data_IF_625065839955
#
_entry.id   IF_625065839955
#
_cell.length_a   1.000
_cell.length_b   1.000
_cell.length_c   1.000
_cell.angle_alpha   90.00
_cell.angle_beta   90.00
_cell.angle_gamma   90.00
#
_symmetry.space_group_name_H-M   'P 1'
#
loop_
_entity.id
_entity.type
_entity.pdbx_description
1 polymer ?
#
# COMPACT_ATOMS: atom_id res chain seq x y z
N UNK A 1 -20.34 9.56 6.73
CA UNK A 1 -21.02 9.06 7.67
C UNK A 1 -20.47 7.14 7.81
N UNK A 2 -20.46 6.58 6.91
CA UNK A 2 -20.16 4.82 6.95
C UNK A 2 -18.21 5.01 7.04
N UNK A 3 -17.46 5.85 6.58
CA UNK A 3 -15.98 5.99 7.52
C UNK A 3 -15.85 6.06 8.62
N UNK A 4 -16.67 7.11 8.95
CA UNK A 4 -16.25 7.96 10.90
C UNK A 4 -17.01 6.69 11.63
N UNK A 5 -18.36 5.83 10.96
CA UNK A 5 -18.33 4.76 11.91
C UNK A 5 -17.06 3.50 11.81
N UNK A 6 -16.53 3.42 11.04
CA UNK A 6 -15.45 2.40 10.60
C UNK A 6 -14.12 2.98 11.40
N UNK A 7 -13.83 3.86 11.89
CA UNK A 7 -13.04 4.70 12.60
C UNK A 7 -12.88 4.63 14.28
N UNK A 8 -14.53 4.16 14.67
CA UNK A 8 -14.76 4.24 15.91
C UNK A 8 -14.99 2.86 16.36
N UNK A 9 -15.11 1.81 15.34
CA UNK A 9 -14.93 0.33 15.53
C UNK A 9 -13.70 -0.28 15.74
N UNK A 10 -12.70 0.49 14.99
CA UNK A 10 -11.63 0.64 14.84
C UNK A 10 -10.66 0.52 15.92
N UNK A 11 -11.27 1.48 16.73
CA UNK A 11 -10.82 1.86 18.16
C UNK A 11 -10.77 0.59 19.75
N UNK A 12 -11.53 -0.20 19.33
CA UNK A 12 -12.34 -0.73 20.10
C UNK A 12 -11.61 -2.75 19.86
N UNK A 13 -10.80 -3.05 19.03
CA UNK A 13 -10.09 -3.81 18.58
C UNK A 13 -10.53 -5.37 17.83
N UNK A 14 -12.26 -4.66 17.29
CA UNK A 14 -12.64 -5.71 16.64
C UNK A 14 -13.01 -5.52 14.89
N UNK A 15 -11.37 -5.75 14.96
CA UNK A 15 -10.80 -5.78 13.53
C UNK A 15 -11.47 -7.03 12.65
N UNK A 16 -11.66 -8.13 13.26
CA UNK A 16 -11.87 -9.53 12.72
C UNK A 16 -13.31 -9.33 11.72
N UNK A 17 -14.19 -8.42 12.94
CA UNK A 17 -15.34 -8.40 12.15
C UNK A 17 -16.01 -7.36 11.14
N UNK A 18 -15.21 -6.38 11.41
CA UNK A 18 -14.84 -5.68 10.34
C UNK A 18 -14.35 -6.17 8.94
N UNK A 19 -13.30 -7.19 8.74
CA UNK A 19 -13.28 -7.99 7.94
C UNK A 19 -14.02 -8.62 7.05
N UNK A 20 -14.83 -9.33 8.36
CA UNK A 20 -15.59 -10.25 8.18
C UNK A 20 -17.20 -9.74 7.37
N UNK A 21 -17.14 -8.55 7.64
CA UNK A 21 -18.43 -7.76 6.95
C UNK A 21 -18.04 -7.30 5.56
N UNK A 22 -16.91 -6.74 5.13
CA UNK A 22 -15.66 -6.77 4.21
C UNK A 22 -16.23 -7.61 2.86
N UNK A 23 -15.54 -8.83 3.42
CA UNK A 23 -15.75 -10.06 2.94
C UNK A 23 -16.90 -10.74 2.07
N UNK A 24 -18.21 -9.78 3.17
CA UNK A 24 -20.13 -10.01 2.72
C UNK A 24 -20.11 -9.22 1.56
N UNK A 25 -19.85 -7.94 2.12
CA UNK A 25 -20.04 -6.51 1.07
C UNK A 25 -19.35 -6.86 -0.60
N UNK A 26 -17.94 -7.33 -0.49
CA UNK A 26 -17.14 -8.07 -1.64
C UNK A 26 -17.82 -9.53 -2.45
N UNK A 27 -18.74 -10.18 -1.69
CA UNK A 27 -19.20 -11.20 -1.80
C UNK A 27 -20.43 -10.54 -3.02
N UNK A 28 -21.19 -9.69 -2.19
CA UNK A 28 -22.79 -8.87 -2.48
C UNK A 28 -22.48 -7.84 -3.83
N UNK A 29 -20.85 -7.38 -4.01
CA UNK A 29 -20.28 -6.73 -5.03
C UNK A 29 -20.53 -7.73 -6.20
N UNK A 30 -19.92 -8.38 -5.83
CA UNK A 30 -19.78 -9.75 -7.19
C UNK A 30 -20.92 -10.27 -7.93
N UNK A 31 -21.96 -10.59 -6.95
CA UNK A 31 -23.52 -10.84 -7.36
C UNK A 31 -24.13 -9.91 -7.77
N UNK A 32 -23.74 -8.69 -7.54
CA UNK A 32 -24.73 -7.42 -8.53
C UNK A 32 -23.65 -7.48 -9.32
N UNK A 33 -22.87 -7.25 -9.74
CA UNK A 33 -21.59 -7.88 -11.22
C UNK A 33 -21.89 -8.61 -11.86
N UNK A 34 -22.77 -10.01 -11.71
CA UNK A 34 -23.17 -10.96 -12.54
C UNK A 34 -21.97 -11.71 -12.59
N UNK A 35 -21.23 -11.80 -11.57
CA UNK A 35 -20.01 -12.99 -11.23
C UNK A 35 -20.07 -13.96 -10.66
N UNK A 36 -21.34 -13.75 -9.80
CA UNK A 36 -21.45 -14.72 -8.93
C UNK A 36 -23.26 -14.87 -8.90
N UNK A 37 -23.75 -16.28 -9.09
CA UNK A 37 -25.42 -16.06 -9.51
C UNK A 37 -25.80 -15.89 -7.94
N UNK A 38 -26.71 -15.16 -7.96
CA UNK A 38 -27.88 -14.94 -7.16
C UNK A 38 -29.12 -15.45 -6.62
N UNK A 39 -28.30 -16.63 -6.17
CA UNK A 39 -29.32 -17.71 -5.46
C UNK A 39 -29.66 -17.26 -3.91
N UNK A 40 -30.97 -18.03 -3.54
CA UNK A 40 -31.07 -17.89 -2.60
C UNK A 40 -30.22 -18.34 -1.27
N UNK A 41 -29.68 -19.51 -1.57
CA UNK A 41 -28.61 -20.06 -0.54
C UNK A 41 -27.69 -19.14 -0.47
N UNK A 42 -27.04 -18.36 -1.35
CA UNK A 42 -25.59 -17.21 -0.76
C UNK A 42 -26.53 -16.41 -0.47
N UNK A 43 -27.69 -15.97 -0.14
CA UNK A 43 -28.18 -14.61 0.05
C UNK A 43 -28.15 -15.01 1.27
N UNK A 44 -29.06 -15.85 1.64
CA UNK A 44 -29.28 -16.80 3.22
C UNK A 44 -27.70 -16.64 4.14
N UNK A 45 -26.40 -17.43 3.20
CA UNK A 45 -25.59 -17.64 3.64
C UNK A 45 -24.56 -15.88 4.06
N UNK A 46 -24.94 -14.91 3.25
CA UNK A 46 -24.48 -13.48 3.42
C UNK A 46 -25.36 -13.31 4.85
N UNK A 47 -26.13 -12.85 4.82
CA UNK A 47 -27.06 -12.70 6.45
C UNK A 47 -26.94 -13.63 7.65
N UNK A 48 -26.37 -14.84 7.48
CA UNK A 48 -25.89 -15.68 8.47
C UNK A 48 -24.97 -14.92 9.10
N UNK A 49 -23.81 -14.90 7.93
CA UNK A 49 -22.33 -14.04 8.24
C UNK A 49 -22.44 -12.78 8.37
N UNK A 50 -23.46 -11.96 8.21
CA UNK A 50 -23.95 -11.06 8.82
C UNK A 50 -24.08 -10.94 10.07
N UNK A 51 -25.03 -11.63 10.68
CA UNK A 51 -25.80 -12.19 11.93
C UNK A 51 -24.76 -12.42 13.30
N UNK A 52 -23.87 -13.80 12.59
CA UNK A 52 -23.15 -14.25 13.74
C UNK A 52 -21.45 -13.02 13.95
N UNK A 53 -21.80 -12.06 12.94
CA UNK A 53 -20.91 -10.94 13.15
C UNK A 53 -21.06 -10.01 14.03
N UNK A 54 -23.02 -9.42 14.10
CA UNK A 54 -23.47 -9.10 15.01
C UNK A 54 -23.29 -9.38 16.66
N UNK A 55 -23.25 -10.89 16.69
CA UNK A 55 -23.55 -11.70 17.84
C UNK A 55 -22.36 -11.58 18.23
N UNK A 56 -21.23 -11.65 17.61
CA UNK A 56 -19.72 -11.32 18.36
C UNK A 56 -19.13 -10.12 18.38
N UNK A 57 -20.13 -8.79 18.06
CA UNK A 57 -19.97 -7.22 18.42
C UNK A 57 -20.38 -7.45 19.97
N UNK A 58 -21.63 -8.01 19.93
CA UNK A 58 -22.58 -7.95 20.92
C UNK A 58 -21.84 -8.50 22.20
N UNK A 59 -21.44 -9.56 22.34
CA UNK A 59 -20.29 -10.45 23.18
C UNK A 59 -19.14 -9.26 23.51
N UNK A 60 -18.56 -9.11 22.50
CA UNK A 60 -17.25 -8.47 22.68
C UNK A 60 -17.58 -6.57 23.31
N UNK A 61 -18.77 -5.94 22.78
CA UNK A 61 -19.38 -4.77 24.04
C UNK A 61 -19.76 -5.49 25.62
N UNK A 62 -20.44 -6.47 25.32
CA UNK A 62 -20.75 -7.04 27.00
C UNK A 62 -18.95 -7.40 27.71
N UNK A 63 -18.21 -7.95 26.84
CA UNK A 63 -16.69 -7.91 27.74
C UNK A 63 -16.28 -6.65 28.15
N UNK A 64 -16.50 -5.24 27.22
CA UNK A 64 -15.88 -4.16 27.14
C UNK A 64 -16.56 -3.16 28.72
N UNK A 65 -17.82 -3.82 29.09
CA UNK A 65 -18.44 -2.99 30.41
C UNK A 65 -18.45 -3.97 31.50
N UNK A 66 -18.07 -5.33 31.63
CA UNK A 66 -17.83 -5.88 32.64
C UNK A 66 -16.37 -6.06 33.24
N UNK A 67 -15.80 -5.64 34.57
CA UNK A 67 -15.15 -5.90 35.09
C UNK A 67 -14.81 -7.24 35.13
N UNK A 68 -13.35 -8.18 34.65
CA UNK A 68 -12.97 -9.15 34.22
C UNK A 68 -12.71 -9.64 36.15
N UNK A 69 -13.42 -11.27 36.24
CA UNK A 69 -13.50 -11.32 37.89
C UNK A 69 -12.39 -12.89 37.46
N UNK A 70 -10.72 -12.58 37.65
CA UNK A 70 -10.14 -13.55 38.62
C UNK A 70 -9.69 -14.32 37.25
N UNK A 71 -10.19 -14.96 36.54
CA UNK A 71 -8.92 -15.68 35.24
C UNK A 71 -8.25 -15.02 34.49
N UNK A 72 -8.61 -13.80 34.09
CA UNK A 72 -8.12 -13.14 32.68
C UNK A 72 -6.75 -12.24 33.13
N UNK A 73 -6.55 -12.07 34.36
CA UNK A 73 -5.30 -11.60 34.46
C UNK A 73 -4.29 -12.17 33.95
N UNK A 74 -4.09 -13.09 34.00
CA UNK A 74 -2.61 -14.12 32.95
C UNK A 74 -3.04 -14.08 31.53
N UNK A 75 -4.03 -14.07 30.92
CA UNK A 75 -4.06 -13.68 29.57
C UNK A 75 -4.15 -12.17 28.87
N UNK A 76 -4.62 -11.34 30.00
CA UNK A 76 -4.51 -9.72 29.67
C UNK A 76 -2.98 -9.33 30.08
N UNK A 77 -2.48 -10.18 30.33
CA UNK A 77 -0.57 -9.84 30.78
C UNK A 77 -0.14 -10.46 29.19
N UNK A 78 -0.39 -12.10 29.37
CA UNK A 78 0.34 -12.29 27.52
C UNK A 78 0.17 -11.39 26.32
N UNK A 79 -1.39 -10.94 26.63
CA UNK A 79 -1.27 -10.24 25.23
C UNK A 79 -1.07 -8.98 25.45
N UNK A 80 -1.16 -7.93 26.60
CA UNK A 80 0.16 -7.21 26.59
C UNK A 80 1.50 -6.92 26.36
N UNK A 81 2.39 -8.23 26.74
CA UNK A 81 3.74 -8.38 26.24
C UNK A 81 3.82 -8.56 24.98
N UNK A 82 2.66 -9.80 24.00
CA UNK A 82 2.67 -9.60 22.37
C UNK A 82 2.46 -7.96 21.86
N UNK A 83 2.03 -7.40 22.47
CA UNK A 83 1.67 -6.14 22.11
C UNK A 83 2.80 -5.61 21.80
N UNK A 84 3.71 -5.59 22.78
CA UNK A 84 4.43 -4.82 23.17
C UNK A 84 5.66 -5.31 22.54
N UNK A 85 5.94 -6.31 22.58
CA UNK A 85 6.86 -6.89 21.43
C UNK A 85 6.85 -6.18 19.95
N UNK A 86 5.13 -6.92 19.46
CA UNK A 86 4.72 -6.17 18.48
C UNK A 86 5.24 -4.89 17.95
N UNK A 87 4.89 -4.42 18.89
CA UNK A 87 5.06 -2.37 18.81
C UNK A 87 6.57 -2.09 18.54
N UNK A 88 7.17 -2.82 19.05
CA UNK A 88 8.81 -2.84 19.24
C UNK A 88 9.48 -3.22 17.93
N UNK A 89 9.21 -4.32 17.44
CA UNK A 89 9.44 -4.98 15.89
C UNK A 89 9.01 -3.96 15.40
N UNK A 90 7.92 -2.83 15.18
CA UNK A 90 7.28 -2.09 14.03
C UNK A 90 7.84 -0.91 14.43
N UNK A 91 8.92 -0.37 15.67
CA UNK A 91 9.02 0.62 15.60
C UNK A 91 10.63 0.58 14.87
N UNK A 92 11.46 -0.76 15.41
CA UNK A 92 12.30 -1.07 14.17
C UNK A 92 12.03 -1.00 12.75
N UNK A 93 10.82 -1.80 12.23
CA UNK A 93 10.60 -1.30 11.25
C UNK A 93 10.58 -0.09 10.28
N UNK A 94 10.18 0.87 11.01
CA UNK A 94 9.69 2.42 10.73
C UNK A 94 11.28 2.87 11.05
N UNK A 95 12.17 2.54 11.61
CA UNK A 95 13.58 2.91 11.54
C UNK A 95 14.27 2.98 10.44
N UNK A 96 14.20 1.45 10.24
CA UNK A 96 14.84 0.75 8.89
C UNK A 96 14.29 1.10 7.28
N UNK A 97 13.09 1.86 7.54
CA UNK A 97 12.20 2.36 6.93
C UNK A 97 13.14 3.58 6.32
N UNK A 98 13.62 4.44 7.69
CA UNK A 98 13.78 5.72 7.54
C UNK A 98 15.31 5.83 7.15
N UNK A 99 15.86 4.83 7.35
CA UNK A 99 17.14 5.09 7.01
C UNK A 99 17.70 4.53 5.60
N UNK A 100 16.30 3.41 4.57
CA UNK A 100 16.48 3.12 3.19
C UNK A 100 15.99 4.66 2.73
N UNK A 101 15.01 5.22 3.22
CA UNK A 101 14.95 6.79 2.71
C UNK A 101 16.37 7.71 2.79
N UNK A 102 16.69 8.08 3.68
CA UNK A 102 17.71 8.55 3.85
C UNK A 102 19.21 8.17 3.31
N UNK A 103 19.24 7.08 2.27
CA UNK A 103 20.06 6.40 1.53
C UNK A 103 19.67 6.71 0.03
N UNK A 104 18.24 6.55 -0.21
CA UNK A 104 17.50 7.23 -1.47
C UNK A 104 17.96 8.55 -1.83
N UNK A 105 17.85 9.38 -0.74
CA UNK A 105 17.84 10.83 -1.22
C UNK A 105 19.81 11.09 -1.27
N UNK A 106 20.71 10.45 -0.14
CA UNK A 106 21.63 10.28 -1.29
C UNK A 106 22.27 9.99 -2.24
N UNK A 107 21.66 8.46 -3.07
CA UNK A 107 21.88 8.24 -4.37
C UNK A 107 21.62 9.57 -5.35
N UNK A 108 20.01 9.89 -4.38
CA UNK A 108 19.32 11.33 -5.96
C UNK A 108 20.28 12.10 -6.06
N UNK A 109 21.02 12.81 -4.65
CA UNK A 109 21.76 14.07 -4.88
C UNK A 109 23.01 13.77 -5.57
N UNK A 110 23.58 12.46 -5.96
CA UNK A 110 24.38 12.07 -7.00
C UNK A 110 25.84 11.92 -6.24
N UNK A 111 26.26 11.78 -4.71
CA UNK A 111 27.17 11.30 -3.95
C UNK A 111 26.54 10.38 -2.86
N UNK A 112 25.85 8.83 -3.76
CA UNK A 112 26.13 7.75 -3.16
C UNK A 112 27.16 7.61 -2.68
N UNK A 113 27.04 7.04 -1.36
CA UNK A 113 28.40 6.70 -0.27
C UNK A 113 28.09 5.10 -0.35
N UNK A 114 29.06 4.25 -0.39
CA UNK A 114 29.26 3.24 -1.03
C UNK A 114 29.00 2.28 0.40
N UNK A 115 28.89 3.18 1.75
CA UNK A 115 28.16 1.72 2.66
C UNK A 115 26.63 2.57 2.69
N UNK A 116 26.36 3.07 2.64
CA UNK A 116 24.69 3.38 2.49
C UNK A 116 24.13 2.56 1.08
N UNK A 117 25.15 2.40 -0.05
CA UNK A 117 24.27 1.33 -1.08
C UNK A 117 24.83 -0.24 -0.87
N UNK A 118 25.76 -0.34 0.21
CA UNK A 118 25.99 -1.87 0.58
C UNK A 118 24.84 -2.18 1.80
N UNK A 119 24.41 -1.11 2.28
CA UNK A 119 23.49 -1.38 3.78
C UNK A 119 22.30 -1.59 3.66
N UNK A 120 21.31 -0.91 2.84
CA UNK A 120 20.29 -0.61 2.34
C UNK A 120 19.39 -2.60 2.36
N UNK A 121 20.02 -2.90 1.40
CA UNK A 121 19.56 -4.30 0.92
C UNK A 121 19.68 -5.26 2.27
N UNK A 122 20.48 -4.66 3.54
CA UNK A 122 19.97 -5.36 4.79
C UNK A 122 18.80 -5.13 5.24
N UNK A 123 18.46 -3.61 5.28
CA UNK A 123 17.32 -3.00 5.95
C UNK A 123 16.02 -4.06 5.40
N UNK A 124 16.12 -3.98 4.21
CA UNK A 124 15.03 -4.65 3.19
C UNK A 124 14.77 -5.48 3.95
N UNK A 125 15.96 -6.48 3.92
CA UNK A 125 15.90 -7.73 4.21
C UNK A 125 15.19 -8.00 5.84
N UNK A 126 15.97 -7.49 6.63
CA UNK A 126 15.10 -7.10 8.09
C UNK A 126 14.09 -6.71 8.29
N UNK A 127 13.31 -5.82 7.48
CA UNK A 127 12.16 -4.94 7.30
C UNK A 127 10.54 -5.94 6.72
N UNK A 128 11.19 -7.09 5.80
CA UNK A 128 10.92 -8.62 5.77
C UNK A 128 10.25 -9.20 6.44
N UNK A 129 11.67 -9.42 7.17
CA UNK A 129 11.61 -10.95 8.47
C UNK A 129 10.82 -10.42 9.49
N UNK A 130 10.75 -8.93 10.03
CA UNK A 130 10.15 -8.57 10.91
C UNK A 130 8.36 -8.55 10.40
N UNK A 131 8.33 -8.27 9.29
CA UNK A 131 6.77 -8.19 9.37
C UNK A 131 5.94 -9.59 8.78
N UNK A 132 7.44 -10.74 8.37
CA UNK A 132 6.71 -11.98 7.98
C UNK A 132 6.75 -12.77 9.53
N UNK A 133 7.61 -12.27 10.52
CA UNK A 133 7.27 -12.06 12.09
C UNK A 133 6.28 -12.34 12.56
N UNK A 134 5.83 -10.82 12.36
CA UNK A 134 4.27 -10.22 12.85
C UNK A 134 3.39 -10.83 11.62
N UNK A 135 3.50 -11.73 10.61
CA UNK A 135 2.34 -12.21 10.04
C UNK A 135 1.68 -11.35 8.84
N UNK A 136 2.46 -10.16 8.60
CA UNK A 136 2.03 -9.43 7.38
C UNK A 136 2.17 -9.29 6.26
N UNK A 137 1.91 -10.56 5.79
CA UNK A 137 2.40 -10.53 4.00
C UNK A 137 2.35 -9.73 3.13
N UNK A 138 1.15 -9.21 3.19
CA UNK A 138 0.47 -8.17 1.84
C UNK A 138 1.59 -6.85 2.26
N UNK A 139 2.44 -7.02 3.55
CA UNK A 139 3.20 -5.78 3.90
C UNK A 139 4.53 -6.40 3.05
N UNK A 140 4.42 -7.31 3.22
CA UNK A 140 5.99 -8.19 2.66
C UNK A 140 6.13 -7.88 1.08
N UNK A 141 4.94 -8.34 0.53
CA UNK A 141 4.58 -7.97 -1.07
C UNK A 141 4.79 -6.80 -1.46
N UNK A 142 4.72 -5.44 -0.30
CA UNK A 142 4.58 -4.13 -0.70
C UNK A 142 6.49 -3.78 -0.62
N UNK A 143 6.94 -4.36 0.07
CA UNK A 143 8.60 -3.75 0.63
C UNK A 143 9.35 -4.97 -0.57
N UNK A 144 9.04 -5.47 -1.28
CA UNK A 144 9.32 -6.16 -2.36
C UNK A 144 9.28 -5.66 -3.19
N UNK A 145 8.09 -5.05 -3.62
CA UNK A 145 8.00 -3.87 -5.01
C UNK A 145 8.25 -2.94 -4.96
N UNK A 146 8.60 -2.23 -3.52
CA UNK A 146 9.55 -1.17 -3.34
C UNK A 146 10.73 -1.60 -3.57
N UNK A 147 11.24 -2.87 -3.16
CA UNK A 147 12.91 -2.98 -3.17
C UNK A 147 13.35 -3.06 -4.77
N UNK A 148 12.09 -3.93 -5.65
CA UNK A 148 12.50 -3.74 -7.14
C UNK A 148 12.72 -2.70 -7.87
N UNK A 149 11.97 -1.17 -7.26
CA UNK A 149 11.87 0.04 -7.95
C UNK A 149 13.16 0.74 -7.30
N UNK A 150 14.04 0.26 -5.83
CA UNK A 150 14.69 0.76 -5.22
C UNK A 150 16.29 0.28 -6.01
N UNK A 151 16.67 -0.69 -6.35
CA UNK A 151 17.33 -1.16 -7.33
C UNK A 151 17.39 -0.53 -8.22
N UNK A 152 16.30 0.23 -8.93
CA UNK A 152 16.79 1.23 -10.20
C UNK A 152 17.59 2.69 -10.44
N UNK A 153 17.64 2.53 -8.76
CA UNK A 153 18.10 4.01 -8.95
C UNK A 153 19.84 4.13 -7.44
N UNK A 154 19.79 2.77 -6.70
CA UNK A 154 20.30 2.16 -5.68
C UNK A 154 21.59 1.72 -6.62
N UNK A 155 22.49 2.72 -7.31
CA UNK A 155 23.38 2.29 -8.17
C UNK A 155 24.34 3.73 -8.53
N UNK A 156 25.58 3.09 -8.66
CA UNK A 156 26.48 4.41 -9.12
C UNK A 156 26.08 4.99 -10.54
N UNK A 157 25.67 4.10 -11.73
CA UNK A 157 25.36 4.36 -13.37
C UNK A 157 23.52 4.37 -13.36
N UNK A 158 22.88 4.75 -12.26
CA UNK A 158 21.21 4.68 -12.53
C UNK A 158 20.91 5.90 -13.52
N UNK A 159 20.42 5.04 -14.48
CA UNK A 159 19.68 6.22 -15.45
C UNK A 159 18.63 6.75 -15.01
N UNK A 160 18.64 8.24 -15.40
CA UNK A 160 17.29 9.12 -15.11
C UNK A 160 16.14 8.70 -14.64
N UNK A 161 15.52 8.64 -14.46
CA UNK A 161 14.02 7.97 -14.02
C UNK A 161 12.78 8.80 -14.83
N UNK A 162 11.90 7.92 -15.14
CA UNK A 162 10.41 8.94 -15.98
C UNK A 162 10.18 9.70 -14.87
N UNK A 163 9.69 10.63 -15.75
CA UNK A 163 8.81 11.68 -14.83
C UNK A 163 7.82 10.89 -14.35
N UNK A 164 7.82 11.36 -12.81
CA UNK A 164 6.64 10.90 -11.75
C UNK A 164 6.79 9.71 -11.58
N UNK A 165 8.15 8.76 -12.17
CA UNK A 165 8.50 7.31 -11.49
C UNK A 165 8.46 7.89 -9.70
N UNK A 166 9.30 8.76 -9.30
CA UNK A 166 9.94 9.07 -8.07
C UNK A 166 8.70 9.42 -6.85
N UNK A 167 7.91 10.44 -7.77
CA UNK A 167 6.61 10.95 -7.15
C UNK A 167 5.82 9.59 -6.29
N UNK A 168 5.83 8.44 -7.63
CA UNK A 168 4.82 7.35 -7.37
C UNK A 168 5.69 6.15 -6.30
N UNK A 169 6.97 6.39 -6.76
CA UNK A 169 7.49 5.56 -5.35
C UNK A 169 7.35 6.07 -4.16
N UNK A 170 7.92 7.40 -3.88
CA UNK A 170 7.52 8.02 -2.72
C UNK A 170 5.79 7.58 -1.97
N UNK A 171 5.01 7.73 -3.06
CA UNK A 171 3.55 7.23 -2.67
C UNK A 171 3.63 5.66 -1.98
N UNK A 172 4.32 5.32 -2.66
CA UNK A 172 4.02 3.73 -2.07
C UNK A 172 4.67 3.44 -0.90
N UNK A 173 6.03 4.06 -0.71
CA UNK A 173 6.86 3.75 0.67
C UNK A 173 6.27 5.25 1.64
N UNK A 174 5.25 5.99 1.48
CA UNK A 174 4.40 6.73 2.01
C UNK A 174 3.26 5.57 2.88
N UNK A 175 2.85 5.12 2.15
CA UNK A 175 1.67 3.71 2.18
C UNK A 175 2.11 2.94 3.14
N UNK A 176 3.30 2.42 3.28
CA UNK A 176 3.71 1.41 3.86
C UNK A 176 4.12 1.65 5.27
N UNK A 177 5.18 3.12 5.20
CA UNK A 177 5.22 3.89 6.71
C UNK A 177 3.93 4.16 7.65
N UNK A 178 2.86 4.91 6.50
CA UNK A 178 1.89 5.35 7.42
C UNK A 178 0.61 3.89 7.94
N UNK A 179 0.96 2.53 7.16
CA UNK A 179 0.83 1.64 7.55
C UNK A 179 1.03 0.87 8.90
N UNK A 180 2.23 0.64 8.85
CA UNK A 180 3.27 0.70 10.03
C UNK A 180 3.29 1.48 11.19
N UNK A 181 3.09 2.20 11.23
CA UNK A 181 2.81 3.63 12.07
C UNK A 181 0.96 3.20 13.06
N UNK A 182 0.35 3.17 11.82
CA UNK A 182 -0.82 2.89 12.57
C UNK A 182 -1.44 1.59 13.42
N UNK A 183 -0.34 0.35 12.88
CA UNK A 183 -0.47 -0.98 13.29
C UNK A 183 0.46 -0.77 14.96
N UNK A 184 1.42 0.30 15.06
CA UNK A 184 2.57 0.67 16.16
C UNK A 184 1.37 1.28 17.19
N UNK A 185 0.63 2.02 16.56
CA UNK A 185 -0.52 2.54 17.54
C UNK A 185 -1.55 1.94 18.41
N UNK A 186 -1.06 0.52 17.79
CA UNK A 186 -2.38 -0.27 18.52
C UNK A 186 -3.87 0.13 17.93
N UNK A 187 -3.76 0.22 16.05
CA UNK A 187 -5.11 0.86 15.60
C UNK A 187 -5.11 -0.65 14.72
N UNK A 188 -6.82 -0.82 14.39
CA UNK A 188 -7.24 -1.77 13.49
C UNK A 188 -6.23 -2.09 11.95
N UNK A 189 -5.76 -2.65 11.93
CA UNK A 189 -4.70 -3.41 10.47
C UNK A 189 -5.67 -2.19 9.53
N UNK A 190 -5.12 -1.27 8.45
CA UNK A 190 -5.39 -0.10 7.47
C UNK A 190 -4.85 -0.74 6.22
N UNK A 191 -5.48 -1.67 5.77
CA UNK A 191 -5.51 -2.68 4.33
C UNK A 191 -5.07 -1.61 3.30
N UNK A 192 -5.99 -0.92 3.59
CA UNK A 192 -6.37 0.33 2.36
C UNK A 192 -5.06 1.55 1.78
N UNK A 193 -4.31 1.37 2.85
CA UNK A 193 -2.83 1.85 2.94
C UNK A 193 -2.03 1.34 1.65
N UNK A 194 -1.95 -0.48 2.13
CA UNK A 194 -1.43 -1.34 0.98
C UNK A 194 -1.82 -1.34 0.29
N UNK A 195 -3.21 -0.96 -0.26
CA UNK A 195 -4.28 -0.90 -2.23
C UNK A 195 -3.19 -0.05 -2.30
N UNK A 196 -3.09 1.24 -1.52
CA UNK A 196 -2.93 2.39 -2.43
C UNK A 196 -1.37 2.04 -2.61
N UNK A 197 -0.30 1.71 -2.20
CA UNK A 197 0.86 1.25 -2.34
C UNK A 197 0.83 0.36 -2.80
N UNK A 198 0.20 -0.92 -3.43
CA UNK A 198 -0.02 -1.71 -4.49
C UNK A 198 -0.31 -1.55 -5.70
N UNK A 199 -1.33 0.04 -5.43
CA UNK A 199 -2.06 0.47 -6.93
C UNK A 199 -0.76 1.33 -7.47
N UNK A 200 0.53 1.97 -6.58
CA UNK A 200 1.49 2.82 -7.06
C UNK A 200 2.53 2.15 -7.60
N UNK A 201 2.61 1.03 -7.32
CA UNK A 201 3.44 -0.17 -7.37
C UNK A 201 3.41 -0.50 -9.01
N UNK A 202 2.16 -1.29 -9.26
CA UNK A 202 1.60 -1.75 -10.39
C UNK A 202 1.71 -0.50 -11.42
N UNK A 203 1.48 0.59 -11.45
CA UNK A 203 2.08 1.56 -12.64
C UNK A 203 3.62 1.50 -12.56
N UNK A 204 4.45 1.17 -11.78
CA UNK A 204 5.83 1.43 -12.07
C UNK A 204 6.36 0.35 -12.41
N UNK A 205 5.99 -0.79 -12.42
CA UNK A 205 5.79 -2.09 -13.47
C UNK A 205 5.63 -1.75 -14.61
N UNK A 206 4.37 -1.37 -14.70
CA UNK A 206 3.60 -1.26 -16.27
C UNK A 206 4.53 -0.25 -17.31
N UNK A 207 5.40 0.71 -16.85
CA UNK A 207 5.66 1.75 -17.55
C UNK A 207 6.99 1.05 -18.22
N UNK A 208 6.46 1.09 -19.52
CA UNK A 208 8.11 0.52 -20.24
C UNK A 208 9.06 1.40 -20.18
N UNK A 209 10.27 0.95 -19.87
CA UNK A 209 11.39 1.91 -20.22
C UNK A 209 11.40 2.76 -21.71
N UNK A 210 11.37 3.69 -21.37
CA UNK A 210 11.08 4.54 -22.41
C UNK A 210 12.64 4.56 -23.37
N UNK A 211 12.04 3.99 -24.93
CA UNK A 211 13.05 3.80 -25.82
C UNK A 211 13.37 5.26 -26.38
N UNK A 212 15.04 5.78 -26.14
CA UNK A 212 14.96 7.10 -26.24
C UNK A 212 14.07 7.89 -27.50
N UNK A 213 13.07 8.66 -27.64
CA UNK A 213 13.07 9.16 -29.15
C UNK A 213 13.83 9.42 -29.73
N UNK A 214 14.05 9.21 -31.06
CA UNK A 214 15.23 9.11 -31.90
C UNK A 214 14.89 10.97 -32.19
N UNK A 215 15.56 11.53 -32.38
CA UNK A 215 15.35 13.11 -32.54
C UNK A 215 15.07 13.24 -33.95
N UNK A 216 13.57 14.09 -34.11
CA UNK A 216 12.71 14.60 -35.06
C UNK A 216 13.82 14.97 -36.09
N UNK A 217 13.92 14.62 -37.31
CA UNK A 217 14.88 15.08 -38.12
C UNK A 217 14.22 15.97 -38.89
N UNK A 218 14.70 17.66 -39.03
CA UNK A 218 13.79 18.47 -39.76
C UNK A 218 13.45 18.92 -40.77
N UNK A 219 13.42 17.45 -41.23
CA UNK A 219 13.09 17.26 -42.94
C UNK A 219 11.47 16.72 -42.81
N UNK A 220 11.28 16.11 -41.82
CA UNK A 220 10.01 16.36 -41.52
C UNK A 220 9.05 16.80 -41.83
N UNK A 221 9.21 18.70 -42.00
CA UNK A 221 8.26 19.34 -42.44
C UNK A 221 7.75 19.67 -43.36
N UNK A 222 6.41 18.76 -43.73
CA UNK A 222 5.81 19.04 -45.23
C UNK A 222 6.26 20.28 -45.64
N UNK A 223 6.53 20.86 -46.26
CA UNK A 223 6.27 21.74 -47.85
C UNK A 223 5.22 22.38 -47.67
N UNK A 224 4.93 23.86 -46.59
CA UNK A 224 3.38 24.50 -47.61
C UNK A 224 3.42 24.79 -48.72
N UNK A 225 2.36 24.57 -49.62
CA UNK A 225 2.89 25.00 -50.98
C UNK A 225 1.94 26.32 -50.82
N UNK A 226 2.69 27.71 -51.07
CA UNK A 226 2.39 28.42 -51.47
C UNK A 226 1.81 28.71 -52.68
N UNK A 227 -0.27 28.96 -52.58
CA UNK A 227 -0.80 29.17 -53.72
C UNK A 227 -0.10 30.46 -54.21
N UNK A 228 0.18 30.77 -55.73
CA UNK A 228 0.13 32.14 -56.45
C UNK A 228 -1.60 32.51 -56.27
N UNK A 229 -1.45 33.91 -55.84
CA UNK A 229 -2.51 34.39 -56.37
C UNK A 229 -2.66 34.50 -57.96
N UNK A 230 -3.88 34.48 -58.42
CA UNK A 230 -4.09 34.53 -59.78
C UNK A 230 -3.95 35.85 -60.22
N UNK A 231 -3.24 35.91 -61.40
CA UNK A 231 -2.71 37.26 -62.14
C UNK A 231 -4.05 38.35 -62.69
N UNK A 232 -3.87 39.71 -61.96
CA UNK A 232 -4.55 40.79 -62.83
C UNK A 232 -4.37 40.33 -64.17
N UNK A 233 -6.01 41.02 -64.89
CA UNK A 233 -5.64 41.19 -65.89
C UNK A 233 -6.83 42.82 -66.26
N UNK A 234 -6.05 43.75 -66.87
CA UNK A 234 -6.82 44.97 -67.37
C UNK A 234 -5.92 45.01 -68.73
N UNK A 235 -6.98 45.46 -69.88
CA UNK A 235 -6.16 46.44 -70.42
C UNK A 235 -6.38 47.75 -70.11
#
# INVERSE_FOLDING_TARGET
AAAQIGDTLGVLGLGAQRAAVQAQTDRLERILAGTEPADEAALVEIAAALIAVEDRLDDSLVGMIRPAAGGEANQQGEDREFQQVQAAVLRECIQNLAWIKEAVTQSLGGKPDAAALDSWQGLVTGLKAALLMLGKTRAVEVVEGIATQLRRIMRPDAQPSPPGWLDRLADAIVSLEYYMETLQAGRSDPWYMLDNAHSCLQVLERAPPELPLAPIEPSAFAKTVLMTPAGEWAP
#
